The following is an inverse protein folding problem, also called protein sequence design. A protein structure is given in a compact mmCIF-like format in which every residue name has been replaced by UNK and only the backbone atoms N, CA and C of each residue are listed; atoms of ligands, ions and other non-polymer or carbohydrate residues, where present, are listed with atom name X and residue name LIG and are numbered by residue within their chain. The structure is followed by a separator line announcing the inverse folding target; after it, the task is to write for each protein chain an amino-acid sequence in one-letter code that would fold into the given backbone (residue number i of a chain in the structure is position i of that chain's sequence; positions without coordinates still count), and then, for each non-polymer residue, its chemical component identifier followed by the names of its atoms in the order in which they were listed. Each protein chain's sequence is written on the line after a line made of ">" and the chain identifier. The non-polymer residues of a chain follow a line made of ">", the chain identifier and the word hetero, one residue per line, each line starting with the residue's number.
data_IF_464598272757
#
_entry.id   IF_464598272757
#
_cell.length_a   1.000
_cell.length_b   1.000
_cell.length_c   1.000
_cell.angle_alpha   90.00
_cell.angle_beta   90.00
_cell.angle_gamma   90.00
#
_symmetry.space_group_name_H-M   'P 1'
#
loop_
_entity.id
_entity.type
_entity.pdbx_description
1 polymer ?
#
# COMPACT_ATOMS: atom_id res chain seq x y z
N UNK A 1 10.00 -31.91 47.56
CA UNK A 1 9.03 -31.59 46.75
C UNK A 1 9.32 -30.33 45.35
N UNK A 2 9.04 -31.11 44.02
CA UNK A 2 9.95 -30.60 43.09
C UNK A 2 8.74 -29.74 42.23
N UNK A 3 9.22 -28.10 41.82
CA UNK A 3 8.40 -27.67 41.21
C UNK A 3 8.28 -27.49 39.81
N UNK A 4 7.61 -28.34 39.26
CA UNK A 4 7.70 -28.71 37.69
C UNK A 4 7.67 -27.20 37.19
N UNK A 5 8.42 -26.61 36.48
CA UNK A 5 9.02 -25.58 35.54
C UNK A 5 7.97 -25.99 34.10
N UNK A 6 6.80 -24.94 34.48
CA UNK A 6 5.89 -25.54 33.08
C UNK A 6 6.45 -24.42 32.53
N UNK A 7 7.40 -25.36 31.19
CA UNK A 7 7.89 -24.80 30.04
C UNK A 7 6.72 -24.74 28.72
N UNK A 8 5.93 -24.13 28.95
CA UNK A 8 5.48 -23.49 27.89
C UNK A 8 6.14 -23.47 26.92
N UNK A 9 5.27 -24.25 25.87
CA UNK A 9 5.60 -24.49 24.39
C UNK A 9 5.40 -23.32 23.38
N UNK A 10 5.91 -22.37 23.41
CA UNK A 10 5.94 -20.83 22.50
C UNK A 10 5.94 -22.00 21.09
N UNK A 11 4.69 -21.97 20.79
CA UNK A 11 4.48 -23.21 19.82
C UNK A 11 5.30 -21.84 18.17
N UNK A 12 6.17 -22.11 17.54
CA UNK A 12 6.77 -21.48 16.67
C UNK A 12 5.60 -20.82 15.62
N UNK A 13 5.45 -19.79 15.18
CA UNK A 13 4.46 -19.41 14.83
C UNK A 13 4.72 -19.55 13.25
N UNK A 14 3.78 -20.36 12.21
CA UNK A 14 4.45 -20.85 10.69
C UNK A 14 5.47 -18.95 10.34
N UNK A 15 6.46 -19.51 9.89
CA UNK A 15 6.79 -18.09 8.61
C UNK A 15 7.71 -18.84 8.29
N UNK A 16 7.73 -18.46 6.96
CA UNK A 16 8.72 -19.38 6.18
C UNK A 16 8.46 -18.66 4.52
N UNK A 17 8.76 -20.28 3.55
CA UNK A 17 8.93 -19.88 2.37
C UNK A 17 7.94 -21.99 2.49
N UNK A 18 7.11 -21.95 0.78
CA UNK A 18 6.29 -23.20 0.87
C UNK A 18 6.12 -23.32 -0.67
N UNK A 19 5.99 -24.71 -1.04
CA UNK A 19 5.80 -24.90 -2.14
C UNK A 19 4.39 -25.61 -2.74
N UNK A 20 3.80 -25.20 -3.67
CA UNK A 20 2.07 -25.70 -4.02
C UNK A 20 2.77 -26.44 -6.02
N UNK A 21 2.09 -27.88 -5.77
CA UNK A 21 2.47 -28.13 -6.98
C UNK A 21 1.15 -28.37 -7.69
N UNK A 22 0.96 -28.27 -9.24
CA UNK A 22 -0.22 -28.46 -10.09
C UNK A 22 0.10 -30.12 -11.24
N UNK A 23 -0.41 -30.68 -11.17
CA UNK A 23 0.23 -31.74 -12.39
C UNK A 23 -0.62 -30.89 -13.76
N UNK A 24 0.00 -30.54 -14.50
CA UNK A 24 -0.80 -30.37 -15.56
C UNK A 24 -0.33 -31.02 -16.84
N UNK A 25 -1.60 -31.96 -17.54
CA UNK A 25 -1.27 -32.67 -18.81
C UNK A 25 -1.49 -31.89 -20.23
N UNK A 26 -0.55 -31.94 -21.17
CA UNK A 26 -0.41 -30.71 -22.26
C UNK A 26 -0.16 -32.26 -23.46
N UNK A 27 -1.07 -32.00 -24.06
CA UNK A 27 -1.40 -32.85 -25.53
C UNK A 27 -3.03 -33.18 -25.35
N UNK A 28 -3.25 -33.48 -27.03
CA UNK A 28 -4.46 -34.54 -26.98
C UNK A 28 -4.24 -36.22 -27.95
N UNK A 29 -4.89 -37.08 -27.38
CA UNK A 29 -4.99 -38.10 -27.29
C UNK A 29 -3.65 -39.24 -26.68
N UNK A 30 -2.89 -39.59 -27.82
CA UNK A 30 -1.81 -40.66 -27.27
C UNK A 30 -0.11 -40.13 -27.02
N UNK A 31 -0.31 -38.48 -26.98
CA UNK A 31 0.80 -37.89 -26.82
C UNK A 31 0.92 -37.22 -25.14
N UNK A 32 0.03 -37.42 -24.59
CA UNK A 32 0.21 -36.77 -23.45
C UNK A 32 1.34 -36.70 -22.66
N UNK A 33 1.98 -35.38 -22.09
CA UNK A 33 2.65 -35.73 -21.07
C UNK A 33 1.98 -35.09 -19.82
N UNK A 34 2.70 -35.67 -18.54
CA UNK A 34 2.47 -34.52 -17.60
C UNK A 34 3.14 -33.85 -17.24
N UNK A 35 3.26 -32.51 -16.74
CA UNK A 35 3.91 -31.32 -16.22
C UNK A 35 3.57 -31.12 -15.01
N UNK A 36 4.34 -31.20 -14.21
CA UNK A 36 4.38 -30.28 -12.75
C UNK A 36 5.00 -29.23 -12.54
N UNK A 37 3.95 -28.03 -12.45
CA UNK A 37 4.42 -26.90 -12.01
C UNK A 37 4.91 -26.42 -10.77
N UNK A 38 5.43 -26.15 -10.11
CA UNK A 38 5.74 -25.49 -8.87
C UNK A 38 5.61 -24.39 -8.87
N UNK A 39 4.84 -23.20 -7.52
CA UNK A 39 4.59 -22.74 -7.03
C UNK A 39 5.07 -21.79 -5.99
N UNK A 40 5.74 -21.07 -5.63
CA UNK A 40 6.21 -20.54 -4.25
C UNK A 40 5.44 -19.70 -3.83
N UNK A 41 5.45 -19.83 -2.16
CA UNK A 41 4.90 -18.63 -1.56
C UNK A 41 5.33 -18.42 -0.24
N UNK A 42 5.64 -16.99 0.49
CA UNK A 42 5.80 -16.67 1.75
C UNK A 42 4.38 -16.69 2.69
N UNK A 43 4.65 -17.68 3.56
CA UNK A 43 3.96 -17.76 4.46
C UNK A 43 3.80 -17.34 5.78
N UNK A 44 2.79 -16.94 6.60
CA UNK A 44 3.28 -16.29 7.83
C UNK A 44 1.65 -16.18 8.60
N UNK A 45 1.85 -16.88 9.97
CA UNK A 45 0.39 -16.70 10.85
C UNK A 45 0.31 -16.09 11.63
N UNK A 46 -1.01 -15.62 11.71
CA UNK A 46 -1.72 -14.47 11.86
C UNK A 46 -1.88 -14.60 13.41
N UNK A 47 -2.40 -13.60 14.48
CA UNK A 47 -2.41 -13.59 15.89
C UNK A 47 -3.73 -14.75 15.60
N UNK A 48 -4.67 -14.48 15.06
CA UNK A 48 -6.07 -14.99 14.68
C UNK A 48 -5.71 -16.87 14.62
N UNK A 49 -4.85 -17.05 13.88
CA UNK A 49 -4.35 -18.57 13.79
C UNK A 49 -4.42 -18.91 12.29
N UNK A 50 -4.83 -17.73 11.34
CA UNK A 50 -5.23 -17.70 10.12
C UNK A 50 -3.87 -17.77 9.48
N UNK A 51 -3.09 -18.23 8.18
CA UNK A 51 -2.18 -18.17 7.48
C UNK A 51 -2.12 -17.18 6.47
N UNK A 52 -1.82 -16.37 6.45
CA UNK A 52 -1.63 -15.51 5.53
C UNK A 52 -0.38 -15.86 4.17
N UNK A 53 -0.97 -15.98 2.85
CA UNK A 53 0.20 -16.44 2.05
C UNK A 53 0.63 -15.43 0.71
N UNK A 54 1.82 -15.03 0.61
CA UNK A 54 2.02 -14.31 -0.75
C UNK A 54 3.02 -14.88 -1.42
N UNK A 55 2.43 -14.90 -3.47
CA UNK A 55 3.47 -15.33 -4.03
C UNK A 55 5.36 -14.59 -4.16
N UNK A 56 5.86 -15.25 -4.60
CA UNK A 56 7.30 -14.91 -4.84
C UNK A 56 6.99 -14.45 -6.00
N UNK A 57 7.19 -12.97 -6.08
CA UNK A 57 8.27 -12.92 -7.85
C UNK A 57 9.37 -13.47 -8.40
N UNK A 58 9.54 -12.87 -9.77
CA UNK A 58 11.42 -13.38 -10.17
C UNK A 58 12.27 -12.98 -9.96
N UNK A 59 11.93 -12.18 -8.46
CA UNK A 59 13.91 -12.03 -7.63
C UNK A 59 13.47 -12.30 -5.97
N UNK A 60 12.59 -13.64 -5.67
CA UNK A 60 12.42 -13.90 -4.97
C UNK A 60 12.13 -13.63 -3.76
N UNK A 61 11.20 -12.30 -3.73
CA UNK A 61 10.53 -11.65 -2.50
C UNK A 61 9.06 -11.75 -2.58
N UNK A 62 8.38 -11.86 -1.59
CA UNK A 62 7.08 -11.68 -1.37
C UNK A 62 6.33 -10.67 -1.91
N UNK A 63 5.79 -10.66 -2.94
CA UNK A 63 4.85 -9.35 -3.77
C UNK A 63 3.68 -9.57 -4.10
N UNK A 64 2.87 -8.84 -4.78
CA UNK A 64 1.44 -8.77 -4.86
C UNK A 64 0.18 -9.29 -3.74
N UNK A 65 -0.64 -9.63 -4.44
CA UNK A 65 -2.08 -9.84 -3.10
C UNK A 65 -1.56 -10.59 -1.76
N UNK A 66 -1.61 -10.26 -0.75
CA UNK A 66 -1.99 -11.47 0.22
C UNK A 66 -2.80 -12.46 0.59
N UNK A 67 -3.18 -13.16 0.62
CA UNK A 67 -4.35 -14.49 0.99
C UNK A 67 -4.53 -14.91 2.17
N UNK A 68 -5.59 -14.61 3.30
CA UNK A 68 -5.58 -15.52 3.66
C UNK A 68 -6.33 -17.01 3.88
N UNK A 69 -6.26 -17.80 4.71
CA UNK A 69 -6.23 -19.72 4.31
C UNK A 69 -6.35 -20.26 6.13
N UNK A 70 -6.99 -20.71 6.21
CA UNK A 70 -7.17 -21.86 7.28
C UNK A 70 -5.81 -22.56 7.70
N UNK A 71 -5.36 -22.67 8.19
CA UNK A 71 -4.42 -23.72 8.67
C UNK A 71 -4.18 -24.88 8.34
N UNK A 72 -5.41 -25.51 8.50
CA UNK A 72 -5.45 -27.12 7.95
C UNK A 72 -5.66 -26.90 6.52
N UNK A 73 -6.01 -26.20 5.88
CA UNK A 73 -6.14 -25.92 4.00
C UNK A 73 -4.77 -25.69 3.66
N UNK A 74 -3.78 -24.72 4.87
CA UNK A 74 -2.22 -25.16 4.43
C UNK A 74 -1.52 -25.67 4.66
N UNK A 75 -1.73 -26.51 5.83
CA UNK A 75 -1.05 -28.00 5.75
C UNK A 75 -1.71 -28.73 5.56
N UNK A 76 -2.14 -29.22 4.47
CA UNK A 76 -3.36 -30.12 3.38
C UNK A 76 -1.99 -29.75 1.70
N UNK A 77 -2.28 -28.80 1.73
CA UNK A 77 -1.19 -27.74 0.13
C UNK A 77 -0.49 -27.48 0.26
N UNK A 78 0.69 -27.29 1.22
CA UNK A 78 1.88 -26.62 1.16
C UNK A 78 2.79 -27.14 1.54
N UNK A 79 3.66 -27.51 0.85
CA UNK A 79 5.39 -28.47 1.22
C UNK A 79 6.03 -27.27 1.61
N UNK A 80 6.68 -27.24 2.97
CA UNK A 80 8.01 -26.20 3.42
C UNK A 80 8.92 -26.41 3.00
N UNK A 81 9.86 -25.26 2.22
CA UNK A 81 10.58 -25.13 1.82
C UNK A 81 11.84 -24.17 2.39
N UNK A 82 12.52 -25.13 3.58
CA UNK A 82 13.21 -24.40 4.76
C UNK A 82 14.77 -23.59 4.12
N UNK A 83 15.35 -24.56 3.45
CA UNK A 83 16.54 -24.12 2.79
C UNK A 83 16.43 -22.83 1.76
N UNK A 84 15.55 -23.14 0.66
CA UNK A 84 15.35 -22.08 0.24
C UNK A 84 14.68 -20.54 0.63
N UNK A 85 14.06 -20.87 1.64
CA UNK A 85 13.57 -19.51 2.67
C UNK A 85 15.45 -19.10 2.77
N UNK A 86 16.16 -19.66 3.81
CA UNK A 86 17.49 -19.08 4.54
C UNK A 86 18.25 -19.12 3.65
N UNK A 87 18.39 -19.47 2.17
CA UNK A 87 19.68 -19.32 1.16
C UNK A 87 19.15 -18.19 0.43
N UNK A 88 18.03 -17.98 0.11
CA UNK A 88 17.28 -17.45 -1.00
C UNK A 88 16.30 -16.55 -0.79
N UNK A 89 15.27 -16.49 0.16
CA UNK A 89 14.43 -15.55 -0.25
C UNK A 89 14.88 -14.47 0.91
N UNK A 90 15.07 -15.06 2.16
CA UNK A 90 15.84 -14.32 3.30
C UNK A 90 16.64 -13.10 3.01
N UNK A 91 17.37 -13.56 2.40
CA UNK A 91 18.34 -12.83 2.03
C UNK A 91 17.84 -11.89 0.93
N UNK A 92 17.67 -11.99 0.03
CA UNK A 92 16.69 -11.07 -0.92
C UNK A 92 15.87 -10.11 -0.28
N UNK A 93 14.58 -10.85 0.80
CA UNK A 93 14.31 -9.83 1.48
C UNK A 93 14.87 -8.51 2.55
N UNK A 94 15.67 -8.96 2.65
CA UNK A 94 16.43 -8.16 3.69
C UNK A 94 17.08 -7.13 2.40
N UNK A 95 17.70 -7.59 1.71
CA UNK A 95 18.35 -6.75 0.94
C UNK A 95 17.14 -5.58 0.32
N UNK A 96 15.82 -5.99 0.11
CA UNK A 96 15.25 -5.09 -0.34
C UNK A 96 14.69 -3.86 0.74
N UNK A 97 14.28 -4.53 1.79
CA UNK A 97 14.31 -3.83 3.16
C UNK A 97 15.13 -2.70 3.62
N UNK A 98 16.51 -3.21 3.42
CA UNK A 98 17.89 -2.56 3.41
C UNK A 98 18.07 -1.14 2.18
N UNK A 99 17.27 -1.41 1.04
CA UNK A 99 17.38 -0.58 -0.36
C UNK A 99 16.41 0.25 0.19
N UNK A 100 15.72 0.43 0.65
CA UNK A 100 14.56 1.08 0.77
C UNK A 100 14.41 1.82 1.72
N UNK A 101 14.96 1.16 3.18
CA UNK A 101 15.52 2.23 4.67
C UNK A 101 16.72 3.12 3.99
N UNK A 102 17.69 3.11 3.14
CA UNK A 102 18.75 3.60 2.37
C UNK A 102 18.09 4.40 1.29
N UNK A 103 17.26 4.26 0.71
CA UNK A 103 16.30 5.59 0.02
C UNK A 103 15.59 6.58 0.86
N UNK A 104 14.77 5.84 1.95
CA UNK A 104 14.34 6.63 2.88
C UNK A 104 14.89 7.85 3.64
N UNK A 105 16.19 7.47 3.91
CA UNK A 105 17.43 8.32 4.93
C UNK A 105 17.92 9.69 3.76
N UNK A 106 17.93 9.02 2.47
CA UNK A 106 18.70 9.84 1.33
C UNK A 106 17.49 11.15 1.40
N UNK A 107 16.39 10.86 1.08
CA UNK A 107 14.97 11.74 0.96
C UNK A 107 14.97 12.68 2.26
N UNK A 108 14.68 11.94 3.23
CA UNK A 108 14.96 12.89 4.66
C UNK A 108 16.04 14.04 4.48
N UNK A 109 17.48 13.78 4.23
CA UNK A 109 17.91 15.05 4.18
C UNK A 109 18.01 15.70 3.11
N UNK A 110 17.07 15.23 2.02
CA UNK A 110 16.98 16.23 0.96
C UNK A 110 18.15 15.36 -0.39
N UNK A 111 18.43 14.59 -0.18
CA UNK A 111 18.92 13.89 -1.15
C UNK A 111 18.64 13.28 -1.99
N UNK A 112 17.57 13.81 -2.83
CA UNK A 112 16.52 13.52 -3.75
C UNK A 112 17.29 12.75 -4.77
N UNK A 113 18.39 12.71 -5.82
CA UNK A 113 18.45 11.87 -6.22
C UNK A 113 19.30 11.01 -6.01
N UNK A 114 19.84 10.53 -5.16
CA UNK A 114 20.51 9.65 -4.31
C UNK A 114 19.40 8.58 -3.86
N UNK A 115 17.89 9.29 -3.56
CA UNK A 115 16.79 8.26 -2.84
C UNK A 115 16.23 7.89 -3.81
N UNK A 116 16.08 8.88 -5.06
CA UNK A 116 15.60 7.79 -6.40
C UNK A 116 16.50 6.93 -6.81
N UNK A 117 17.59 6.97 -7.15
CA UNK A 117 18.80 6.09 -6.93
C UNK A 117 18.51 4.73 -6.23
N UNK A 118 17.83 4.83 -5.11
CA UNK A 118 17.62 3.44 -4.00
C UNK A 118 16.63 3.23 -4.47
N UNK A 119 15.59 4.42 -4.32
CA UNK A 119 14.06 3.44 -4.83
C UNK A 119 13.82 2.80 -5.97
N UNK A 120 14.75 3.16 -7.40
CA UNK A 120 14.91 2.28 -8.42
C UNK A 120 15.30 1.18 -8.26
N UNK A 121 16.75 1.29 -7.22
CA UNK A 121 17.07 -0.45 -6.92
C UNK A 121 16.23 -1.11 -6.27
N UNK A 122 15.36 -0.71 -5.89
CA UNK A 122 14.19 -1.71 -4.43
C UNK A 122 13.30 -1.93 -5.32
N UNK A 123 12.88 -1.09 -6.47
CA UNK A 123 12.08 -1.41 -7.74
C UNK A 123 12.50 -2.73 -8.57
N UNK A 124 13.96 -2.73 -9.04
CA UNK A 124 14.13 -3.81 -9.64
C UNK A 124 14.02 -4.93 -8.99
N UNK A 125 14.09 -4.68 -7.76
CA UNK A 125 13.59 -6.43 -6.65
C UNK A 125 12.16 -6.48 -6.66
N UNK A 126 11.87 -5.21 -6.69
CA UNK A 126 10.27 -5.31 -6.32
C UNK A 126 9.43 -4.21 -6.78
N UNK A 127 8.96 -4.40 -8.18
CA UNK A 127 7.78 -3.66 -9.31
C UNK A 127 6.71 -2.83 -8.14
N UNK A 128 6.28 -3.63 -7.52
CA UNK A 128 5.12 -3.22 -7.09
C UNK A 128 5.13 -2.93 -5.73
N UNK A 129 6.80 -2.72 -5.19
CA UNK A 129 6.80 -2.78 -4.05
C UNK A 129 6.00 -1.13 -2.89
N UNK A 130 5.18 -1.25 -2.53
CA UNK A 130 4.27 0.13 -2.15
C UNK A 130 5.15 1.16 -1.23
N UNK A 131 5.71 0.87 -0.60
CA UNK A 131 6.67 1.70 0.03
C UNK A 131 7.99 2.78 -0.78
N UNK A 132 8.26 1.66 -1.39
CA UNK A 132 9.12 2.36 -2.51
C UNK A 132 8.53 3.10 -3.70
N UNK A 133 7.45 2.67 -4.21
CA UNK A 133 6.87 3.48 -5.10
C UNK A 133 6.21 4.89 -4.83
N UNK A 134 5.66 4.61 -3.47
CA UNK A 134 5.07 6.25 -2.90
C UNK A 134 6.65 7.05 -2.67
N UNK A 135 7.82 6.26 -1.83
CA UNK A 135 9.11 6.95 -1.82
C UNK A 135 9.67 7.72 -3.04
N UNK A 136 9.39 7.07 -4.02
CA UNK A 136 9.78 7.56 -5.09
C UNK A 136 9.28 8.65 -5.60
N UNK A 137 7.70 9.01 -5.72
CA UNK A 137 6.85 9.65 -6.37
C UNK A 137 6.78 10.52 -5.48
N UNK A 138 7.09 10.90 -4.07
CA UNK A 138 7.38 11.87 -2.78
C UNK A 138 8.41 12.41 -3.38
N UNK A 139 9.89 11.30 -4.04
CA UNK A 139 10.95 12.20 -4.04
C UNK A 139 10.47 13.47 -5.63
N UNK A 140 10.08 12.45 -6.57
CA UNK A 140 9.70 13.24 -7.57
C UNK A 140 9.08 14.31 -7.54
N UNK A 141 8.16 14.55 -6.38
CA UNK A 141 7.28 16.08 -6.11
C UNK A 141 7.80 16.80 -4.98
N UNK A 142 9.26 16.04 -4.55
CA UNK A 142 10.09 17.21 -3.85
C UNK A 142 10.91 17.78 -4.99
N UNK A 143 10.90 17.59 -5.79
CA UNK A 143 11.78 18.14 -7.18
C UNK A 143 10.57 19.02 -7.83
N UNK A 144 9.75 18.58 -7.83
CA UNK A 144 8.53 19.53 -8.86
C UNK A 144 8.43 18.72 -10.01
N UNK A 145 8.61 17.36 -10.11
CA UNK A 145 8.82 16.52 -11.36
C UNK A 145 7.70 16.09 -12.14
N UNK A 146 6.55 16.33 -12.04
CA UNK A 146 5.21 16.39 -11.97
C UNK A 146 4.80 15.42 -13.10
N UNK A 147 5.02 15.06 -13.98
CA UNK A 147 5.51 13.75 -14.75
C UNK A 147 5.71 12.35 -14.16
N UNK A 148 6.60 12.53 -13.97
CA UNK A 148 7.31 11.50 -13.06
C UNK A 148 6.49 10.99 -11.74
N UNK A 149 5.93 11.87 -11.03
CA UNK A 149 5.11 11.79 -9.80
C UNK A 149 3.51 11.11 -10.31
N UNK A 150 3.06 11.81 -11.71
CA UNK A 150 2.12 11.08 -12.28
C UNK A 150 2.43 9.42 -12.38
N UNK A 151 3.19 9.69 -12.98
CA UNK A 151 3.90 7.50 -13.71
C UNK A 151 3.53 6.92 -12.75
N UNK A 152 4.22 7.69 -11.41
CA UNK A 152 4.51 6.37 -10.22
C UNK A 152 3.18 6.43 -9.65
N UNK A 153 2.08 7.79 -9.50
CA UNK A 153 0.54 7.53 -9.05
C UNK A 153 -0.38 6.70 -9.73
N UNK A 154 0.11 6.69 -10.83
CA UNK A 154 -1.05 6.04 -11.90
C UNK A 154 -0.46 4.07 -12.01
N UNK A 155 0.12 4.21 -11.39
CA UNK A 155 0.80 2.49 -10.87
C UNK A 155 0.16 2.30 -9.74
N UNK A 156 0.93 3.44 -8.49
CA UNK A 156 -0.09 3.21 -6.90
C UNK A 156 -1.23 2.71 -7.41
N UNK A 157 -1.80 3.45 -8.02
CA UNK A 157 -3.73 3.66 -8.04
C UNK A 157 -4.36 2.31 -8.41
N UNK A 158 -3.38 1.68 -9.33
CA UNK A 158 -3.68 0.25 -9.72
C UNK A 158 -3.78 -1.09 -8.76
N UNK A 159 -2.76 -0.79 -7.84
CA UNK A 159 -2.12 -1.56 -6.66
C UNK A 159 -3.64 -1.75 -5.82
N UNK A 160 -4.31 -2.22 -5.69
CA UNK A 160 -5.21 -3.00 -3.94
C UNK A 160 -4.92 -2.81 -2.85
N UNK A 161 -3.73 -3.68 -2.90
CA UNK A 161 -2.68 -3.82 -1.75
C UNK A 161 -2.07 -2.12 -0.86
N UNK A 162 -1.73 -1.48 -1.71
CA UNK A 162 -1.41 -0.01 -1.72
C UNK A 162 -2.54 0.69 -0.54
N UNK A 163 -3.73 0.36 -0.86
CA UNK A 163 -4.94 1.34 -0.53
C UNK A 163 -5.62 0.30 1.02
N UNK A 164 -4.08 -0.67 1.40
CA UNK A 164 -4.72 -1.43 2.73
C UNK A 164 -4.21 -0.57 4.18
N UNK A 165 -4.82 -0.67 5.25
CA UNK A 165 -4.69 -0.17 6.99
C UNK A 165 -3.34 -0.13 6.93
N UNK A 166 -2.26 -0.81 7.26
CA UNK A 166 -0.68 -0.84 6.73
C UNK A 166 -0.89 0.55 6.49
N UNK A 167 -0.72 0.66 5.36
CA UNK A 167 -0.32 2.22 4.44
C UNK A 167 -0.88 3.22 4.31
N UNK A 168 -1.81 3.19 4.99
CA UNK A 168 -2.79 4.22 5.83
C UNK A 168 -1.93 5.93 5.72
N UNK A 169 -0.73 5.35 6.76
CA UNK A 169 0.01 6.82 6.67
C UNK A 169 0.80 7.36 5.82
N UNK A 170 0.82 6.53 4.59
CA UNK A 170 1.62 6.90 3.23
C UNK A 170 0.64 7.67 2.43
N UNK A 171 -0.79 7.58 2.83
CA UNK A 171 -1.75 8.55 2.18
C UNK A 171 -1.90 9.74 2.94
N UNK A 172 -1.36 10.14 3.89
CA UNK A 172 -1.94 11.74 3.87
C UNK A 172 -0.36 12.75 3.63
N UNK A 173 0.53 11.65 3.57
CA UNK A 173 1.82 12.62 2.91
C UNK A 173 2.02 12.75 1.42
N UNK A 174 1.29 11.46 0.78
CA UNK A 174 1.51 11.87 -0.96
C UNK A 174 -0.01 13.02 -1.33
N UNK A 175 -0.90 12.61 -0.44
CA UNK A 175 -1.97 13.29 -1.04
C UNK A 175 -1.26 14.51 -0.69
N UNK A 176 -0.96 15.08 0.05
CA UNK A 176 -0.64 16.62 0.71
C UNK A 176 0.25 16.98 -0.22
N UNK A 177 1.55 16.54 -0.80
CA UNK A 177 2.00 16.63 -1.78
C UNK A 177 1.54 17.14 -3.09
N UNK A 178 0.61 16.16 -3.37
CA UNK A 178 0.35 16.00 -4.98
C UNK A 178 -0.26 17.46 -4.57
N UNK A 179 -1.37 18.25 -3.75
CA UNK A 179 -1.54 19.55 -3.62
C UNK A 179 -0.88 20.39 -3.77
N UNK A 180 0.12 20.43 -2.72
CA UNK A 180 1.42 21.34 -2.88
C UNK A 180 1.83 21.77 -4.21
N UNK A 181 2.18 20.54 -4.77
CA UNK A 181 2.13 20.84 -6.38
C UNK A 181 1.21 21.18 -7.19
N UNK A 182 0.07 21.80 -7.04
CA UNK A 182 -0.96 21.68 -7.76
C UNK A 182 -1.47 20.47 -8.18
N UNK A 183 -1.00 19.27 -8.34
CA UNK A 183 -1.58 18.45 -8.98
C UNK A 183 -2.97 17.54 -8.21
N UNK A 184 -3.92 18.73 -8.30
CA UNK A 184 -5.38 18.88 -7.93
C UNK A 184 -6.03 17.81 -8.06
N UNK A 185 -6.67 17.49 -9.53
CA UNK A 185 -6.39 16.02 -10.08
C UNK A 185 -6.36 14.34 -9.41
N UNK A 186 -4.81 14.59 -9.18
CA UNK A 186 -4.34 13.15 -9.00
C UNK A 186 -4.73 13.36 -7.82
N UNK A 187 -4.65 14.56 -6.60
CA UNK A 187 -4.81 14.49 -5.06
C UNK A 187 -6.37 14.02 -4.80
N UNK A 188 -7.33 14.73 -5.52
CA UNK A 188 -8.81 14.21 -5.43
C UNK A 188 -8.69 12.66 -5.78
N UNK A 189 -8.54 12.35 -6.89
CA UNK A 189 -8.44 10.53 -6.82
C UNK A 189 -7.89 9.57 -5.71
N UNK A 190 -6.42 10.45 -5.12
CA UNK A 190 -6.04 9.54 -4.25
C UNK A 190 -7.00 9.59 -3.15
N UNK A 191 -7.03 10.82 -2.81
CA UNK A 191 -8.07 11.06 -1.40
C UNK A 191 -9.41 10.42 -1.43
N UNK A 192 -9.88 10.19 -2.62
CA UNK A 192 -10.91 9.23 -3.12
C UNK A 192 -11.16 7.54 -2.79
N UNK A 193 -9.70 7.07 -3.14
CA UNK A 193 -9.62 5.70 -2.87
C UNK A 193 -9.10 5.84 -1.25
N UNK A 194 -8.66 6.88 -0.58
CA UNK A 194 -8.71 6.50 1.00
C UNK A 194 -9.78 6.61 1.67
N UNK A 195 -10.58 7.31 0.85
CA UNK A 195 -12.23 7.52 1.01
C UNK A 195 -13.04 5.87 1.33
N UNK A 196 -12.75 5.35 0.50
CA UNK A 196 -12.80 4.06 0.62
C UNK A 196 -12.67 3.19 1.83
N UNK A 197 -11.30 3.18 2.43
CA UNK A 197 -11.39 2.90 2.91
C UNK A 197 -11.14 3.36 4.70
N UNK A 198 -11.59 4.34 4.83
CA UNK A 198 -11.63 5.43 5.88
C UNK A 198 -13.26 6.20 5.66
N UNK A 199 -14.40 5.38 6.59
CA UNK A 199 -15.61 6.14 5.88
C UNK A 199 -15.65 7.38 6.60
N UNK A 200 -15.06 7.42 8.25
CA UNK A 200 -15.16 8.34 8.91
C UNK A 200 -13.91 9.14 9.77
N UNK A 201 -13.57 10.15 7.99
CA UNK A 201 -12.61 10.80 8.58
C UNK A 201 -12.85 12.02 7.83
N UNK A 202 -13.14 13.22 8.88
CA UNK A 202 -13.40 14.85 8.79
C UNK A 202 -12.10 15.29 8.32
N UNK A 203 -11.27 14.82 8.33
CA UNK A 203 -9.55 15.38 7.96
C UNK A 203 -9.59 14.94 6.67
N UNK A 204 -9.70 13.73 6.15
CA UNK A 204 -10.04 13.44 4.41
C UNK A 204 -10.71 14.29 3.48
N UNK A 205 -12.13 14.34 4.03
CA UNK A 205 -13.14 15.43 3.97
C UNK A 205 -12.64 16.77 3.37
N UNK A 206 -12.26 17.35 4.41
CA UNK A 206 -11.03 18.48 4.47
C UNK A 206 -10.11 18.59 3.41
N UNK A 207 -9.18 17.48 3.28
CA UNK A 207 -8.30 17.84 2.24
C UNK A 207 -8.85 17.31 0.85
N UNK A 208 -9.93 16.56 0.41
CA UNK A 208 -10.76 16.63 -0.66
C UNK A 208 -10.88 17.78 -0.94
N UNK A 209 -11.92 18.85 -0.02
CA UNK A 209 -11.96 20.16 -0.36
C UNK A 209 -11.43 21.11 -0.85
N UNK A 210 -10.29 20.96 0.11
CA UNK A 210 -9.09 21.61 -0.87
C UNK A 210 -8.48 21.40 -2.08
N UNK A 211 -8.47 20.44 -2.20
CA UNK A 211 -8.19 19.97 -3.68
C UNK A 211 -8.87 20.05 -4.72
N UNK A 212 -10.38 20.67 -4.72
CA UNK A 212 -11.72 20.82 -5.28
C UNK A 212 -11.13 22.42 -5.30
N UNK A 213 -10.78 22.87 -4.42
CA UNK A 213 -10.79 24.34 -4.29
C UNK A 213 -9.94 24.79 -5.53
N UNK A 214 -8.42 24.12 -5.31
CA UNK A 214 -7.24 24.36 -6.44
C UNK A 214 -8.03 23.96 -8.36
N UNK A 215 -9.17 22.68 -8.03
CA UNK A 215 -9.47 22.66 -9.41
C UNK A 215 -10.83 23.96 -9.67
N UNK A 216 -11.29 24.63 -8.46
CA UNK A 216 -12.16 25.89 -8.63
C UNK A 216 -13.57 25.45 -9.11
N UNK A 217 -13.95 23.88 -8.36
CA UNK A 217 -15.10 23.21 -8.43
C UNK A 217 -15.76 23.38 -7.47
N UNK A 218 -16.28 24.49 -6.62
CA UNK A 218 -16.58 24.56 -5.83
C UNK A 218 -17.81 24.44 -4.95
N UNK A 219 -18.98 23.93 -5.88
CA UNK A 219 -20.04 22.91 -5.49
C UNK A 219 -19.49 21.60 -4.48
N UNK A 220 -18.30 20.65 -5.43
CA UNK A 220 -17.61 19.90 -4.15
C UNK A 220 -17.15 20.79 -3.11
N UNK A 221 -16.37 21.41 -3.37
CA UNK A 221 -15.87 22.14 -2.03
C UNK A 221 -16.71 22.12 -0.70
N UNK A 222 -18.28 22.50 -1.14
CA UNK A 222 -19.24 22.64 -0.06
C UNK A 222 -19.57 21.44 0.27
N UNK A 223 -19.58 20.58 -0.81
CA UNK A 223 -19.77 19.06 -0.52
C UNK A 223 -19.39 18.61 0.69
N UNK A 224 -18.40 18.55 0.75
CA UNK A 224 -17.10 17.86 1.18
C UNK A 224 -16.60 18.62 3.00
N UNK A 225 -16.87 19.52 2.73
CA UNK A 225 -16.60 20.69 4.00
C UNK A 225 -18.16 20.45 4.62
N UNK A 226 -19.44 20.37 4.00
CA UNK A 226 -20.41 19.70 5.25
C UNK A 226 -20.29 18.30 5.58
N UNK A 227 -20.10 16.96 4.42
CA UNK A 227 -19.33 15.92 5.01
C UNK A 227 -18.50 15.73 6.36
N UNK A 228 -17.20 16.55 6.03
CA UNK A 228 -16.56 16.63 7.44
C UNK A 228 -17.19 17.82 8.62
N UNK A 229 -18.27 18.39 8.52
CA UNK A 229 -18.91 18.98 9.57
C UNK A 229 -19.84 18.42 10.50
N UNK A 230 -20.42 17.28 9.28
CA UNK A 230 -21.40 16.27 9.50
C UNK A 230 -20.36 15.50 10.71
N UNK A 231 -19.24 15.00 10.45
CA UNK A 231 -18.14 13.95 11.20
C UNK A 231 -18.37 14.45 12.55
N UNK A 232 -17.49 15.97 12.19
CA UNK A 232 -17.24 16.56 13.24
C UNK A 232 -17.84 18.30 13.48
N UNK A 233 -18.90 18.54 14.19
CA UNK A 233 -19.52 19.86 14.53
C UNK A 233 -18.41 20.54 14.24
N UNK A 234 -17.82 20.45 15.29
CA UNK A 234 -16.71 21.51 15.82
C UNK A 234 -15.25 21.52 14.85
N UNK A 235 -15.03 21.13 14.11
CA UNK A 235 -13.98 21.38 13.03
C UNK A 235 -13.85 22.58 12.83
N UNK A 236 -12.88 23.31 13.47
CA UNK A 236 -12.59 24.83 12.97
C UNK A 236 -12.38 25.21 11.76
N UNK A 237 -11.27 24.24 10.93
CA UNK A 237 -11.05 24.58 9.56
C UNK A 237 -11.71 24.39 9.12
N UNK A 238 -12.84 23.59 8.24
CA UNK A 238 -14.22 23.59 7.57
C UNK A 238 -14.80 24.74 8.27
N UNK A 239 -15.00 25.17 9.59
CA UNK A 239 -16.10 26.51 9.08
C UNK A 239 -15.19 27.42 9.58
N UNK A 240 -14.00 27.86 9.37
CA UNK A 240 -13.26 29.17 8.68
C UNK A 240 -13.30 28.81 7.18
N UNK A 241 -13.29 27.45 6.65
CA UNK A 241 -13.38 27.75 4.65
C UNK A 241 -14.35 27.94 4.18
N UNK A 242 -15.36 27.76 5.08
CA UNK A 242 -17.00 28.00 4.38
C UNK A 242 -17.27 29.21 5.22
N UNK A 243 -17.31 30.08 5.87
CA UNK A 243 -17.29 31.43 6.14
C UNK A 243 -16.41 32.39 5.46
N UNK A 244 -15.09 31.81 4.96
CA UNK A 244 -14.02 32.34 3.52
C UNK A 244 -15.01 32.36 2.07
N UNK A 245 -15.70 31.13 2.01
CA UNK A 245 -16.34 31.32 0.73
C UNK A 245 -17.74 32.06 0.78
N UNK A 246 -18.10 32.10 1.81
CA UNK A 246 -19.38 32.91 1.97
C UNK A 246 -19.37 34.32 1.67
N UNK A 247 -18.05 35.13 2.28
CA UNK A 247 -17.38 35.96 2.30
C UNK A 247 -17.30 36.62 0.57
N UNK A 248 -16.51 35.67 -0.08
CA UNK A 248 -16.49 35.71 -1.72
C UNK A 248 -17.31 35.44 -1.94
N UNK A 249 -18.69 35.17 -1.59
CA UNK A 249 -20.00 35.03 -2.42
C UNK A 249 -20.05 33.86 -3.31
N UNK A 250 -18.85 32.72 -3.08
CA UNK A 250 -18.88 31.56 -3.49
C UNK A 250 -20.22 30.18 -3.02
N UNK A 251 -20.67 30.91 -2.01
CA UNK A 251 -21.97 30.22 -1.77
C UNK A 251 -23.43 30.58 -2.65
N UNK A 252 -23.82 29.99 -3.84
CA UNK A 252 -24.68 30.30 -5.06
C UNK A 252 -25.55 29.32 -3.93
N UNK A 253 -26.71 30.11 -3.52
CA UNK A 253 -28.50 29.44 -2.78
C UNK A 253 -28.31 28.68 -3.93
N UNK A 254 -28.69 27.19 -3.09
CA UNK A 254 -29.19 26.41 -3.79
C UNK A 254 -30.50 26.76 -4.07
N UNK A 255 -30.97 26.53 -5.77
CA UNK A 255 -32.04 26.48 -5.86
C UNK A 255 -33.54 25.69 -5.38
N UNK A 256 -34.37 25.99 -4.60
CA UNK A 256 -35.38 25.44 -3.72
C UNK A 256 -36.11 24.42 -4.72
#
# INVERSE_FOLDING_TARGET
>A
MSEEKNNGTQKEKIKGVFSTQVLTRIGTGTTQRKSIQKSYWFAEEQEDGTIEIQPLNVNYVPSGPKKQISKDEFLDKFAPEPEFYIQTVYPKMRELTKTIARAERHRKRGETYSAEYEFKNALNIDEENIRANFGLGLTYLERGEKEKAKDVFERLVKLDAAFEEEHKHLFNEFGINLRKQNMYEEAVQYYGRALELTKDDEHLHYNIARAYFGLNRIDKVIYHLKEALSLNPEFEEAKKFLEFLKKKGLLKKQPQ
#
